data_IF_535293237168
#
_entry.id   IF_535293237168
#
_cell.length_a   1.000
_cell.length_b   1.000
_cell.length_c   1.000
_cell.angle_alpha   90.00
_cell.angle_beta   90.00
_cell.angle_gamma   90.00
#
_symmetry.space_group_name_H-M   'P 1'
#
loop_
_entity.id
_entity.type
_entity.pdbx_description
1 polymer ?
#
# COMPACT_ATOMS: atom_id res chain seq x y z
N UNK A 1 -23.31 -2.42 21.54
CA UNK A 1 -24.05 -4.28 21.49
C UNK A 1 -24.56 -4.58 20.60
N UNK A 2 -23.51 -5.58 20.18
CA UNK A 2 -23.35 -5.97 19.23
C UNK A 2 -23.14 -7.67 18.50
N UNK A 3 -23.73 -8.00 17.95
CA UNK A 3 -23.37 -9.40 17.17
C UNK A 3 -22.18 -10.26 17.67
N UNK A 4 -21.22 -9.82 17.35
CA UNK A 4 -20.03 -10.59 17.22
C UNK A 4 -19.85 -10.84 18.98
N UNK A 5 -19.70 -9.45 19.83
CA UNK A 5 -19.53 -9.43 20.95
C UNK A 5 -20.00 -10.57 21.88
N UNK A 6 -21.54 -10.83 21.49
CA UNK A 6 -22.09 -11.92 21.84
C UNK A 6 -21.77 -13.39 21.56
N UNK A 7 -21.44 -13.29 20.45
CA UNK A 7 -20.29 -15.30 19.61
C UNK A 7 -19.55 -15.37 20.41
N UNK A 8 -18.67 -13.86 20.63
CA UNK A 8 -17.10 -14.69 21.07
C UNK A 8 -17.61 -14.21 22.92
N UNK A 9 -18.46 -13.72 23.47
CA UNK A 9 -18.20 -13.77 25.32
C UNK A 9 -17.76 -15.02 25.66
N UNK A 10 -18.07 -16.37 25.42
CA UNK A 10 -17.75 -17.40 25.77
C UNK A 10 -16.61 -18.56 24.98
N UNK A 11 -16.29 -17.94 24.30
CA UNK A 11 -14.92 -18.70 23.58
C UNK A 11 -13.54 -18.09 22.97
N UNK A 12 -13.51 -16.59 23.22
CA UNK A 12 -12.71 -15.70 23.36
C UNK A 12 -13.41 -14.03 24.18
N UNK A 13 -13.44 -14.05 25.67
CA UNK A 13 -14.26 -12.99 26.23
C UNK A 13 -13.32 -11.73 26.06
N UNK A 14 -11.60 -11.80 25.84
CA UNK A 14 -10.84 -11.13 25.89
C UNK A 14 -11.40 -10.04 24.02
N UNK A 15 -10.94 -10.92 23.38
CA UNK A 15 -12.13 -9.95 21.56
C UNK A 15 -13.60 -9.79 22.33
N UNK A 16 -14.32 -10.40 22.61
CA UNK A 16 -15.59 -9.86 23.03
C UNK A 16 -15.73 -8.34 23.41
N UNK A 17 -14.97 -8.43 24.84
CA UNK A 17 -15.15 -7.13 25.53
C UNK A 17 -13.87 -6.21 24.33
N UNK A 18 -13.11 -6.34 23.54
CA UNK A 18 -12.24 -5.54 22.89
C UNK A 18 -13.60 -4.95 21.62
N UNK A 19 -13.85 -5.92 21.16
CA UNK A 19 -15.01 -5.73 19.92
C UNK A 19 -16.00 -4.61 20.71
N UNK A 20 -16.53 -4.95 21.82
CA UNK A 20 -17.37 -4.10 22.46
C UNK A 20 -16.80 -2.56 22.84
N UNK A 21 -15.81 -2.43 23.20
CA UNK A 21 -15.13 -1.09 23.06
C UNK A 21 -14.79 -0.15 21.91
N UNK A 22 -14.60 -1.10 20.96
CA UNK A 22 -14.65 -0.58 19.88
C UNK A 22 -16.25 0.36 19.30
N UNK A 23 -16.65 -0.87 19.94
CA UNK A 23 -18.48 0.03 19.37
C UNK A 23 -18.74 0.96 20.31
N UNK A 24 -18.44 0.98 21.59
CA UNK A 24 -18.98 2.03 22.81
C UNK A 24 -18.13 3.30 23.08
N UNK A 25 -16.87 3.09 23.01
CA UNK A 25 -15.87 3.78 23.77
C UNK A 25 -14.52 3.71 22.56
N UNK A 26 -14.72 3.85 21.31
CA UNK A 26 -13.42 4.13 21.03
C UNK A 26 -13.96 5.18 20.33
N UNK A 27 -12.88 6.50 19.00
CA UNK A 27 -13.14 7.56 18.94
C UNK A 27 -13.88 7.27 17.16
N UNK A 28 -13.85 5.99 17.00
CA UNK A 28 -14.53 5.94 15.49
C UNK A 28 -15.85 5.08 15.96
N UNK A 29 -16.41 5.72 17.18
CA UNK A 29 -18.25 5.53 17.30
C UNK A 29 -18.93 5.87 15.91
N UNK A 30 -19.55 4.98 15.62
CA UNK A 30 -19.78 5.07 14.02
C UNK A 30 -21.15 6.22 14.10
N UNK A 31 -20.83 7.15 13.61
CA UNK A 31 -21.52 8.23 13.96
C UNK A 31 -22.48 8.20 12.29
N UNK A 32 -23.55 8.44 12.69
CA UNK A 32 -25.01 8.48 11.64
C UNK A 32 -25.11 7.82 10.68
N UNK A 33 -23.94 7.28 9.51
CA UNK A 33 -24.79 6.07 8.77
C UNK A 33 -25.59 4.94 9.32
N UNK A 34 -24.66 4.32 10.22
CA UNK A 34 -25.58 2.96 10.30
C UNK A 34 -26.56 2.59 11.08
N UNK A 35 -27.00 4.71 11.58
CA UNK A 35 -28.20 5.12 12.27
C UNK A 35 -29.48 5.30 11.41
N UNK A 36 -29.00 6.21 10.20
CA UNK A 36 -29.53 6.80 9.61
C UNK A 36 -30.48 6.49 8.56
N UNK A 37 -29.77 5.31 7.43
CA UNK A 37 -30.08 5.13 5.91
C UNK A 37 -30.34 3.54 5.74
N UNK A 38 -30.59 2.62 6.92
CA UNK A 38 -31.53 2.04 6.90
C UNK A 38 -32.68 2.22 8.65
N UNK A 39 -33.66 1.85 8.26
CA UNK A 39 -34.82 2.64 9.48
C UNK A 39 -34.13 1.16 10.40
N UNK A 40 -33.16 1.89 11.70
CA UNK A 40 -33.18 0.30 12.72
C UNK A 40 -33.80 0.18 13.63
N UNK A 41 -34.68 0.74 14.15
CA UNK A 41 -35.33 0.74 14.99
C UNK A 41 -36.30 -0.69 15.64
N UNK A 42 -36.38 -1.87 14.75
CA UNK A 42 -37.41 -2.96 14.61
C UNK A 42 -36.23 -3.84 14.49
N UNK A 43 -35.19 -3.78 13.34
CA UNK A 43 -34.05 -5.20 12.78
C UNK A 43 -33.33 -4.61 14.43
N UNK A 44 -32.62 -3.74 14.49
CA UNK A 44 -31.38 -3.56 15.16
C UNK A 44 -31.92 -3.74 16.79
N UNK A 45 -32.88 -3.41 17.10
CA UNK A 45 -33.73 -3.48 18.58
C UNK A 45 -33.93 -4.91 18.48
N UNK A 46 -34.05 -5.73 17.92
CA UNK A 46 -34.58 -7.15 17.68
C UNK A 46 -33.06 -7.79 17.90
N UNK A 47 -32.03 -7.88 17.06
CA UNK A 47 -30.76 -8.48 17.07
C UNK A 47 -29.90 -8.04 18.63
N UNK A 48 -30.39 -6.68 18.87
CA UNK A 48 -29.84 -6.18 20.24
C UNK A 48 -30.55 -6.94 21.48
N UNK A 49 -31.77 -7.08 21.39
CA UNK A 49 -32.55 -7.97 22.50
C UNK A 49 -31.97 -9.18 22.49
N UNK A 50 -31.69 -9.97 21.48
CA UNK A 50 -31.39 -11.49 21.13
C UNK A 50 -29.98 -12.09 21.67
N UNK A 51 -28.91 -10.81 20.92
CA UNK A 51 -27.46 -10.84 20.92
C UNK A 51 -26.97 -9.74 21.46
N UNK A 52 -27.76 -9.14 22.39
CA UNK A 52 -27.40 -7.84 23.53
C UNK A 52 -26.50 -8.45 24.15
N UNK A 53 -25.12 -8.14 24.33
CA UNK A 53 -23.57 -8.50 25.62
C UNK A 53 -23.60 -7.34 26.33
N UNK A 54 -24.49 -7.01 27.01
CA UNK A 54 -24.30 -6.04 27.70
C UNK A 54 -23.51 -6.51 29.39
N UNK A 55 -23.35 -7.61 29.53
CA UNK A 55 -22.73 -8.64 30.44
C UNK A 55 -21.08 -8.36 30.24
N UNK A 56 -20.87 -8.28 28.91
CA UNK A 56 -19.52 -8.27 28.64
C UNK A 56 -18.82 -7.03 28.66
N UNK A 57 -17.96 -7.51 29.54
CA UNK A 57 -16.92 -6.24 30.02
C UNK A 57 -15.69 -5.71 29.26
N UNK A 58 -15.96 -4.67 28.89
CA UNK A 58 -15.54 -3.26 27.85
C UNK A 58 -14.01 -3.77 27.82
N UNK A 59 -12.93 -3.35 26.86
CA UNK A 59 -11.61 -3.96 27.04
C UNK A 59 -11.10 -3.12 25.89
N UNK A 60 -9.99 -1.71 26.38
CA UNK A 60 -9.03 -1.40 25.18
C UNK A 60 -8.23 -2.35 24.30
N UNK A 61 -7.18 -2.17 23.12
CA UNK A 61 -6.23 -2.73 22.18
C UNK A 61 -5.09 -2.97 23.39
N UNK A 62 -4.80 -2.47 24.09
CA UNK A 62 -4.14 -2.54 25.28
C UNK A 62 -4.13 -3.57 26.45
N UNK A 63 -5.38 -3.53 26.90
CA UNK A 63 -5.97 -4.20 27.65
C UNK A 63 -5.72 -6.11 27.36
N UNK A 64 -6.01 -6.37 26.34
CA UNK A 64 -5.95 -7.86 25.71
C UNK A 64 -4.88 -7.58 25.15
N UNK A 65 -3.50 -7.02 24.88
CA UNK A 65 -2.46 -6.97 24.26
C UNK A 65 -2.74 -7.14 23.09
N UNK A 66 -3.41 -6.60 22.12
CA UNK A 66 -3.67 -6.63 20.89
C UNK A 66 -2.01 -6.12 19.77
N UNK A 67 -2.27 -7.47 18.99
CA UNK A 67 -0.88 -7.39 18.40
C UNK A 67 -0.51 -5.88 17.08
N UNK A 68 0.49 -5.03 16.85
CA UNK A 68 0.45 -4.50 16.16
C UNK A 68 0.86 -4.70 14.56
N UNK A 69 0.55 -6.15 14.63
CA UNK A 69 0.82 -6.83 13.17
C UNK A 69 -0.25 -7.94 12.93
N UNK A 70 -0.79 -8.10 11.59
CA UNK A 70 -2.03 -9.03 11.26
C UNK A 70 -1.96 -9.68 10.37
N UNK A 71 -2.05 -10.31 9.24
CA UNK A 71 -2.15 -10.62 8.36
C UNK A 71 -3.86 -11.33 8.39
N UNK A 72 -4.40 -10.42 7.59
CA UNK A 72 -6.10 -11.25 7.63
C UNK A 72 -6.53 -11.98 6.12
N UNK A 73 -7.70 -12.84 6.55
CA UNK A 73 -8.01 -13.63 5.25
C UNK A 73 -6.95 -13.83 4.37
N UNK A 74 -7.27 -13.08 3.23
CA UNK A 74 -6.52 -13.84 1.83
C UNK A 74 -5.45 -13.48 1.54
N UNK A 75 -4.53 -12.01 2.39
CA UNK A 75 -3.51 -11.53 2.20
C UNK A 75 -3.82 -10.12 2.62
N UNK A 76 -4.22 -9.74 3.54
CA UNK A 76 -3.92 -8.47 4.22
C UNK A 76 -3.27 -8.58 4.98
N UNK A 77 -1.74 -7.87 4.77
CA UNK A 77 -1.03 -7.45 5.75
C UNK A 77 -0.71 -6.04 6.47
N UNK A 78 -1.67 -5.98 7.51
CA UNK A 78 -1.54 -4.91 8.05
C UNK A 78 -0.45 -4.67 9.67
N UNK A 79 0.78 -3.69 8.99
CA UNK A 79 1.73 -3.45 9.95
C UNK A 79 1.50 -1.93 10.89
N UNK A 80 1.28 -2.10 12.08
CA UNK A 80 1.25 -0.28 12.97
C UNK A 80 2.60 -0.67 13.63
N UNK A 81 2.67 0.89 13.94
CA UNK A 81 3.23 1.38 15.20
C UNK A 81 2.91 1.43 16.50
N UNK A 82 1.70 1.65 16.70
CA UNK A 82 1.15 1.53 17.75
C UNK A 82 -0.65 1.37 17.93
N UNK A 83 -1.56 1.10 18.44
CA UNK A 83 -3.08 0.58 18.23
C UNK A 83 -4.06 1.81 18.90
N UNK A 84 -2.91 2.55 19.47
CA UNK A 84 -4.11 3.87 20.08
C UNK A 84 -4.18 4.94 20.05
N UNK A 85 -3.21 5.39 19.27
CA UNK A 85 -2.67 6.87 19.01
C UNK A 85 -3.23 6.92 17.67
N UNK A 86 -3.75 8.27 17.16
CA UNK A 86 -4.11 9.00 15.79
C UNK A 86 -2.52 9.02 14.66
N UNK A 87 -1.57 9.53 15.57
CA UNK A 87 -0.40 9.54 15.32
C UNK A 87 0.55 7.77 14.51
N UNK A 88 0.10 7.10 14.76
CA UNK A 88 0.27 5.91 14.60
C UNK A 88 0.85 5.31 13.24
N UNK A 89 2.00 5.15 12.64
CA UNK A 89 1.93 4.59 11.53
C UNK A 89 1.26 3.49 11.14
N UNK A 90 0.38 3.32 10.30
CA UNK A 90 -0.31 2.25 9.85
C UNK A 90 -0.15 1.88 7.93
N UNK A 91 0.57 0.59 7.71
CA UNK A 91 0.81 0.16 6.55
C UNK A 91 0.15 -0.83 6.18
N UNK A 92 -0.53 -0.83 4.87
CA UNK A 92 -1.44 -1.86 4.07
C UNK A 92 -0.36 -2.73 3.60
N UNK A 93 -0.06 -4.01 3.34
CA UNK A 93 0.47 -4.09 2.31
C UNK A 93 -0.16 -5.73 2.16
N UNK A 94 -0.55 -5.28 0.37
CA UNK A 94 -1.85 -6.27 0.36
C UNK A 94 -0.90 -7.11 -0.16
N UNK A 95 -0.61 -8.67 -0.14
CA UNK A 95 -0.31 -9.95 -0.28
C UNK A 95 -1.21 -11.43 -0.55
N UNK A 96 -2.14 -10.79 -1.33
CA UNK A 96 -3.11 -11.86 -2.05
C UNK A 96 -2.46 -13.48 -2.14
N UNK A 97 -3.19 -14.43 -1.57
CA UNK A 97 -3.21 -15.72 -1.83
C UNK A 97 -3.65 -15.90 -3.46
N UNK A 98 -5.42 -15.56 -3.22
CA UNK A 98 -6.23 -15.69 -4.77
C UNK A 98 -6.91 -14.48 -5.16
N UNK A 99 -7.06 -14.45 -6.16
CA UNK A 99 -8.16 -13.57 -6.69
C UNK A 99 -9.42 -13.99 -6.38
N UNK A 100 -10.10 -12.76 -6.17
CA UNK A 100 -11.44 -13.29 -5.53
C UNK A 100 -12.27 -12.60 -6.61
N UNK A 101 -13.76 -13.18 -7.29
CA UNK A 101 -14.43 -11.65 -8.17
C UNK A 101 -15.30 -10.70 -7.53
N UNK A 102 -15.51 -9.94 -8.24
CA UNK A 102 -16.61 -8.52 -8.20
C UNK A 102 -15.24 -7.26 -7.59
N UNK A 103 -15.41 -7.29 -6.33
CA UNK A 103 -14.84 -5.74 -5.98
C UNK A 103 -13.33 -6.09 -5.98
N UNK A 104 -12.20 -7.01 -6.26
CA UNK A 104 -11.17 -6.71 -6.22
C UNK A 104 -10.50 -6.10 -7.18
N UNK A 105 -9.32 -5.94 -6.72
CA UNK A 105 -8.81 -4.56 -7.79
C UNK A 105 -7.42 -5.53 -8.44
N UNK A 106 -7.21 -5.01 -9.42
CA UNK A 106 -5.37 -5.66 -9.67
C UNK A 106 -3.96 -5.24 -9.17
N UNK A 107 -4.15 -5.68 -7.97
CA UNK A 107 -3.21 -4.25 -7.10
C UNK A 107 -1.93 -5.70 -6.08
N UNK A 108 -1.93 -6.97 -6.70
CA UNK A 108 -1.35 -7.90 -5.87
C UNK A 108 0.30 -6.81 -5.58
N UNK A 109 0.67 -7.27 -4.34
CA UNK A 109 2.11 -6.16 -4.09
C UNK A 109 1.81 -4.78 -3.43
N UNK A 110 0.65 -4.71 -3.92
CA UNK A 110 0.08 -2.87 -3.42
C UNK A 110 0.58 -2.35 -2.48
N UNK A 111 0.50 -1.39 -1.93
CA UNK A 111 0.99 -1.15 -0.01
C UNK A 111 0.33 0.53 -0.26
N UNK A 112 0.27 0.56 1.46
CA UNK A 112 -0.76 1.80 1.09
C UNK A 112 0.28 2.28 2.47
N UNK A 113 0.63 3.41 3.27
CA UNK A 113 0.81 3.97 4.07
C UNK A 113 0.53 5.37 4.82
N UNK A 114 0.10 5.15 5.92
CA UNK A 114 -0.21 6.72 6.69
C UNK A 114 0.94 6.37 7.93
N UNK A 115 0.93 8.04 8.19
CA UNK A 115 1.74 8.60 9.77
C UNK A 115 1.10 10.20 9.35
N UNK A 116 0.26 10.67 10.63
CA UNK A 116 -0.28 11.70 10.89
C UNK A 116 -1.01 12.31 9.50
N UNK A 117 -1.65 11.83 8.63
CA UNK A 117 -2.09 11.47 7.33
C UNK A 117 -1.88 10.61 6.58
N UNK A 118 -2.40 10.86 5.29
CA UNK A 118 -2.06 10.05 4.53
C UNK A 118 -1.03 10.20 3.55
N UNK A 119 0.36 9.02 2.85
CA UNK A 119 1.41 9.57 2.54
C UNK A 119 1.41 8.64 1.28
N UNK A 120 1.02 7.26 1.56
CA UNK A 120 1.63 6.58 0.14
C UNK A 120 0.05 6.11 -0.23
N UNK A 121 -1.18 6.69 -1.13
CA UNK A 121 -2.08 5.85 -1.30
C UNK A 121 -2.97 4.65 -2.34
N UNK A 122 -3.52 4.14 -2.10
CA UNK A 122 -4.23 3.56 -3.11
C UNK A 122 -5.34 4.16 -4.02
N UNK A 123 -5.24 4.71 -4.97
CA UNK A 123 -5.62 5.85 -5.86
C UNK A 123 -7.01 5.63 -6.68
N UNK A 124 -7.19 7.04 -6.76
CA UNK A 124 -8.83 6.68 -7.61
C UNK A 124 -10.01 6.38 -7.04
N UNK A 125 -11.12 6.58 -7.64
CA UNK A 125 -12.64 5.98 -6.49
C UNK A 125 -13.45 5.82 -8.34
N UNK A 126 -14.14 4.17 -7.77
CA UNK A 126 -14.96 3.40 -8.59
C UNK A 126 -16.47 4.39 -8.34
N UNK A 127 -16.55 4.94 -7.21
CA UNK A 127 -17.67 5.31 -6.62
C UNK A 127 -17.66 7.09 -7.32
N UNK A 128 -18.88 7.50 -7.41
CA UNK A 128 -19.15 8.81 -7.90
C UNK A 128 -19.54 9.86 -6.52
N UNK A 129 -18.90 10.69 -6.22
CA UNK A 129 -19.17 11.74 -5.33
C UNK A 129 -19.03 13.17 -5.66
N UNK A 130 -20.03 14.26 -5.35
CA UNK A 130 -19.62 15.64 -6.24
C UNK A 130 -18.06 15.94 -5.23
N UNK A 131 -17.41 15.36 -4.93
CA UNK A 131 -16.23 15.48 -4.67
C UNK A 131 -15.24 14.52 -4.80
N UNK A 132 -15.07 13.82 -5.80
CA UNK A 132 -14.22 13.13 -6.08
C UNK A 132 -14.42 12.29 -7.79
N UNK A 133 -13.95 12.70 -8.48
CA UNK A 133 -13.50 12.01 -9.98
C UNK A 133 -13.79 10.56 -9.89
N UNK A 134 -14.81 9.85 -10.14
CA UNK A 134 -15.12 8.95 -10.95
C UNK A 134 -13.57 8.35 -11.50
N UNK A 135 -13.05 7.10 -11.25
CA UNK A 135 -12.79 6.38 -12.66
C UNK A 135 -13.48 4.81 -12.58
N UNK A 136 -13.43 4.29 -13.42
CA UNK A 136 -14.00 3.09 -13.94
C UNK A 136 -12.69 1.53 -13.23
N UNK A 137 -11.67 2.62 -13.99
CA UNK A 137 -10.48 1.64 -14.22
C UNK A 137 -9.73 1.86 -12.47
N UNK A 138 -10.58 2.36 -11.39
CA UNK A 138 -9.70 2.44 -10.70
C UNK A 138 -9.13 0.93 -9.72
N UNK A 139 -9.84 -0.14 -10.31
CA UNK A 139 -9.16 -1.59 -9.94
C UNK A 139 -7.95 -1.66 -10.69
N UNK A 140 -7.54 -0.64 -12.04
CA UNK A 140 -6.55 -1.73 -12.44
C UNK A 140 -4.81 -1.56 -12.24
N UNK A 141 -3.95 -1.79 -12.10
CA UNK A 141 -2.36 -1.78 -11.51
C UNK A 141 -2.21 -0.35 -11.29
N UNK A 142 -2.05 0.69 -12.53
CA UNK A 142 -1.86 1.91 -12.63
C UNK A 142 -2.40 2.81 -11.61
N UNK A 143 -3.15 2.43 -10.61
CA UNK A 143 -3.79 3.28 -9.51
C UNK A 143 -3.38 2.71 -8.40
N UNK A 144 -2.14 1.87 -8.26
CA UNK A 144 -1.64 1.39 -7.22
C UNK A 144 -0.15 1.44 -6.88
N UNK A 145 0.24 1.44 -5.25
CA UNK A 145 1.36 1.47 -5.32
C UNK A 145 1.95 -0.01 -5.50
N UNK A 146 2.65 -0.23 -6.88
CA UNK A 146 2.85 -1.59 -7.13
C UNK A 146 3.96 -1.19 -8.45
N UNK A 147 4.67 -2.76 -8.74
CA UNK A 147 5.53 -2.39 -10.13
C UNK A 147 4.92 -2.59 -11.23
N UNK A 148 4.79 -1.61 -11.61
CA UNK A 148 3.70 -1.75 -13.09
C UNK A 148 4.88 -1.68 -14.42
N UNK A 149 4.18 -2.75 -14.99
CA UNK A 149 4.88 -4.06 -16.54
C UNK A 149 4.43 -2.95 -17.81
N UNK A 150 5.02 -2.57 -18.54
CA UNK A 150 4.28 -2.14 -19.92
C UNK A 150 4.77 -2.87 -21.10
N UNK A 151 4.12 -4.18 -21.39
CA UNK A 151 4.38 -5.08 -22.33
C UNK A 151 3.73 -4.98 -24.25
N UNK A 152 4.62 -5.58 -25.12
CA UNK A 152 4.19 -5.33 -26.08
C UNK A 152 2.42 -5.72 -26.60
N UNK A 153 1.44 -4.42 -26.56
CA UNK A 153 0.36 -4.36 -27.36
C UNK A 153 -0.10 -3.29 -26.45
N UNK A 154 0.15 -2.22 -26.17
CA UNK A 154 -0.11 -0.98 -25.30
C UNK A 154 -0.93 -0.75 -24.60
N UNK A 155 -1.36 -2.09 -23.79
CA UNK A 155 -1.82 -1.63 -22.53
C UNK A 155 -1.92 -0.52 -21.41
N UNK A 156 -2.11 1.01 -22.17
CA UNK A 156 -1.64 2.15 -20.55
C UNK A 156 -2.22 1.61 -19.65
N UNK A 157 -2.59 1.06 -18.94
CA UNK A 157 -2.96 0.50 -17.31
C UNK A 157 -2.48 -0.04 -17.21
N UNK A 158 -0.93 -1.06 -17.39
CA UNK A 158 -0.13 -1.68 -17.29
C UNK A 158 -1.15 -3.08 -16.70
N UNK A 159 -2.30 -3.30 -17.23
CA UNK A 159 -3.39 -4.26 -16.81
C UNK A 159 -2.49 -5.76 -16.71
N UNK A 160 -2.85 -6.62 -16.41
CA UNK A 160 -2.34 -7.85 -16.52
C UNK A 160 -3.83 -8.99 -16.72
N UNK A 161 -3.83 -10.24 -17.88
CA UNK A 161 -4.87 -10.87 -17.54
C UNK A 161 -5.15 -11.52 -16.32
N UNK A 162 -6.03 -11.85 -15.64
CA UNK A 162 -6.43 -12.39 -14.24
C UNK A 162 -8.05 -12.47 -14.84
N UNK A 163 -8.35 -12.90 -15.78
CA UNK A 163 -9.95 -13.06 -15.85
C UNK A 163 -10.52 -14.69 -15.17
N UNK A 164 -10.52 -14.61 -13.73
CA UNK A 164 -11.06 -16.01 -13.18
C UNK A 164 -12.42 -15.68 -12.31
N UNK A 165 -13.24 -15.22 -13.23
CA UNK A 165 -14.54 -15.37 -12.41
C UNK A 165 -14.83 -16.81 -11.88
N UNK A 166 -15.73 -17.07 -10.63
CA UNK A 166 -15.26 -18.30 -10.36
C UNK A 166 -17.18 -17.98 -9.26
N UNK A 167 -17.77 -19.17 -9.82
CA UNK A 167 -19.20 -18.81 -8.95
C UNK A 167 -19.04 -19.37 -7.06
N UNK A 168 -19.59 -18.02 -6.73
CA UNK A 168 -20.25 -18.28 -5.51
C UNK A 168 -19.66 -19.00 -3.95
N UNK A 169 -19.06 -20.36 -4.46
CA UNK A 169 -18.49 -20.84 -3.26
C UNK A 169 -16.79 -21.10 -2.84
N UNK A 170 -16.80 -19.58 -2.81
CA UNK A 170 -15.12 -19.32 -2.81
C UNK A 170 -14.11 -19.91 -2.21
N UNK A 171 -14.71 -20.51 -1.02
CA UNK A 171 -13.73 -21.89 -0.26
C UNK A 171 -13.13 -22.78 -0.77
N UNK A 172 -14.10 -23.47 -1.19
CA UNK A 172 -14.04 -25.06 -1.72
C UNK A 172 -13.60 -25.05 -3.31
N UNK A 173 -14.11 -23.81 -3.97
CA UNK A 173 -13.92 -23.98 -5.38
C UNK A 173 -12.75 -24.39 -6.02
N UNK A 174 -11.77 -25.40 -7.15
CA UNK A 174 -10.74 -26.13 -6.76
C UNK A 174 -10.26 -25.11 -7.67
N UNK A 175 -10.58 -23.79 -8.26
CA UNK A 175 -10.01 -22.61 -8.59
C UNK A 175 -9.00 -22.16 -7.77
N UNK A 176 -9.82 -21.78 -6.10
CA UNK A 176 -9.53 -21.33 -5.56
C UNK A 176 -8.34 -21.93 -4.10
N UNK A 177 -7.76 -22.98 -4.64
CA UNK A 177 -6.82 -24.22 -4.15
C UNK A 177 -5.42 -23.82 -4.36
N UNK A 178 -4.26 -23.77 -3.69
CA UNK A 178 -3.56 -23.79 -4.83
C UNK A 178 -2.80 -24.38 -5.68
N UNK A 179 -2.07 -23.85 -6.88
CA UNK A 179 -2.00 -24.12 -8.04
C UNK A 179 -3.47 -24.07 -9.33
N UNK A 180 -4.34 -23.68 -8.35
CA UNK A 180 -5.67 -23.46 -9.28
C UNK A 180 -5.63 -22.11 -9.62
N UNK A 181 -6.93 -21.74 -10.63
CA UNK A 181 -6.57 -20.50 -11.85
C UNK A 181 -6.49 -19.18 -10.61
N UNK A 182 -7.41 -19.18 -10.05
CA UNK A 182 -7.78 -17.89 -8.82
C UNK A 182 -6.49 -18.01 -7.94
N UNK A 183 -5.23 -18.85 -7.92
CA UNK A 183 -4.38 -18.81 -7.06
C UNK A 183 -3.14 -17.92 -7.68
N UNK A 184 -2.90 -16.42 -7.34
CA UNK A 184 -2.17 -15.51 -8.02
C UNK A 184 -0.95 -15.18 -6.86
N UNK A 185 -0.61 -15.43 -6.17
CA UNK A 185 0.24 -14.69 -5.03
C UNK A 185 0.75 -16.23 -3.96
N UNK A 186 1.85 -15.63 -3.39
CA UNK A 186 2.34 -16.87 -2.48
C UNK A 186 2.95 -16.03 -1.16
N UNK A 187 2.80 -16.10 0.05
CA UNK A 187 3.58 -15.40 1.20
C UNK A 187 4.97 -16.35 1.42
N UNK A 188 6.16 -15.99 0.76
CA UNK A 188 6.98 -16.80 1.04
C UNK A 188 7.77 -16.48 2.33
N UNK A 189 7.80 -15.99 2.83
CA UNK A 189 8.07 -15.91 4.32
C UNK A 189 7.41 -14.70 4.75
N UNK A 190 7.08 -14.90 6.21
CA UNK A 190 6.81 -13.78 6.97
C UNK A 190 7.11 -13.48 8.82
N UNK A 191 8.01 -12.59 8.98
CA UNK A 191 8.68 -12.83 10.18
C UNK A 191 8.12 -11.42 10.77
N UNK A 192 6.94 -11.40 12.03
CA UNK A 192 7.08 -10.67 13.10
C UNK A 192 7.81 -10.48 14.22
N UNK A 193 8.64 -8.91 14.47
CA UNK A 193 8.90 -9.11 15.15
C UNK A 193 8.47 -7.58 15.97
N UNK A 194 7.86 -7.93 17.31
CA UNK A 194 6.90 -6.88 17.94
C UNK A 194 7.99 -5.45 18.36
N UNK A 195 8.01 -4.17 18.23
CA UNK A 195 8.87 -3.41 18.46
C UNK A 195 9.97 -3.19 17.83
N UNK A 196 10.30 -4.19 17.17
CA UNK A 196 11.24 -3.61 16.18
C UNK A 196 10.96 -3.58 14.19
N UNK A 197 10.72 -4.79 14.09
CA UNK A 197 10.38 -4.59 12.91
C UNK A 197 9.94 -5.73 12.14
N UNK A 198 8.86 -5.95 11.67
CA UNK A 198 8.48 -6.80 10.32
C UNK A 198 8.68 -7.06 8.62
N UNK A 199 9.07 -8.44 8.58
CA UNK A 199 9.58 -8.72 7.41
C UNK A 199 8.55 -9.30 6.57
N UNK A 200 8.24 -8.88 5.50
CA UNK A 200 7.42 -9.74 3.99
C UNK A 200 8.03 -10.17 3.24
N UNK A 201 7.97 -11.33 2.43
CA UNK A 201 8.82 -11.86 1.54
C UNK A 201 7.41 -12.23 0.12
N UNK A 202 6.74 -11.76 -0.79
CA UNK A 202 5.38 -12.06 -1.34
C UNK A 202 5.51 -12.26 -2.99
N UNK A 203 5.64 -13.83 -3.38
CA UNK A 203 5.60 -13.73 -4.71
C UNK A 203 4.40 -13.68 -5.80
N UNK A 204 4.17 -12.59 -6.15
CA UNK A 204 3.08 -12.38 -7.21
C UNK A 204 3.25 -12.90 -8.82
N UNK A 205 3.99 -13.44 -9.10
CA UNK A 205 4.24 -13.89 -10.45
C UNK A 205 3.33 -14.53 -11.12
N UNK A 206 2.56 -15.55 -10.30
CA UNK A 206 1.56 -16.03 -10.81
C UNK A 206 -0.22 -14.84 -10.93
N UNK A 207 0.55 -13.82 -10.49
CA UNK A 207 -0.73 -12.50 -11.00
C UNK A 207 -0.36 -12.38 -12.65
N UNK A 208 -0.01 -12.41 -12.75
CA UNK A 208 0.56 -12.29 -14.17
C UNK A 208 0.62 -13.39 -14.89
N UNK A 209 -0.62 -14.75 -14.87
CA UNK A 209 -0.54 -15.85 -15.30
C UNK A 209 -1.29 -15.38 -16.60
N UNK A 210 -0.55 -15.97 -17.77
CA UNK A 210 -1.40 -15.41 -19.04
C UNK A 210 -1.01 -14.66 -20.05
N UNK A 211 0.37 -14.10 -18.96
CA UNK A 211 1.21 -13.01 -19.72
C UNK A 211 2.49 -14.15 -20.14
N UNK A 212 3.00 -13.88 -21.30
CA UNK A 212 3.79 -14.74 -21.80
C UNK A 212 5.01 -14.11 -21.26
N UNK A 213 5.10 -12.74 -21.03
CA UNK A 213 6.38 -11.65 -20.90
C UNK A 213 6.81 -11.54 -19.63
N UNK A 214 6.25 -12.45 -18.46
CA UNK A 214 6.68 -12.12 -16.94
C UNK A 214 7.01 -13.72 -16.83
N UNK A 215 8.39 -13.86 -16.43
CA UNK A 215 9.15 -14.81 -15.64
C UNK A 215 9.16 -14.90 -13.94
N UNK A 216 9.05 -13.54 -13.18
CA UNK A 216 9.32 -13.49 -11.99
C UNK A 216 9.05 -12.46 -11.54
N UNK A 217 8.08 -12.12 -10.62
CA UNK A 217 8.05 -10.62 -9.94
C UNK A 217 7.94 -10.57 -8.79
N UNK A 218 8.24 -10.14 -7.10
CA UNK A 218 8.40 -10.81 -6.28
C UNK A 218 8.91 -9.25 -5.42
N UNK A 219 8.21 -9.04 -4.80
CA UNK A 219 8.22 -7.69 -3.37
C UNK A 219 8.69 -8.00 -1.65
N UNK A 220 9.89 -7.81 -1.31
CA UNK A 220 10.07 -7.98 0.03
C UNK A 220 9.95 -6.61 0.74
N UNK A 221 9.42 -6.57 1.72
CA UNK A 221 8.96 -5.36 2.39
C UNK A 221 9.72 -5.45 3.99
N UNK A 222 10.62 -4.83 4.51
CA UNK A 222 10.88 -5.10 5.81
C UNK A 222 10.46 -3.34 6.32
N UNK A 223 9.40 -3.61 7.55
CA UNK A 223 9.26 -2.16 8.40
C UNK A 223 10.00 -2.25 9.38
N UNK A 224 10.69 -1.29 10.10
CA UNK A 224 11.51 -1.25 10.73
C UNK A 224 11.06 0.38 11.66
N UNK A 225 10.92 -0.30 13.62
CA UNK A 225 10.09 0.41 14.26
C UNK A 225 10.84 0.45 15.31
N UNK A 226 12.41 0.36 15.48
CA UNK A 226 12.86 -0.18 16.82
C UNK A 226 12.93 0.88 17.65
N UNK A 227 12.15 1.58 18.96
CA UNK A 227 12.34 2.30 19.70
C UNK A 227 14.06 2.06 20.53
N UNK A 228 14.51 1.41 20.78
CA UNK A 228 15.55 0.67 21.25
C UNK A 228 16.80 0.75 20.62
N UNK A 229 16.74 1.27 18.41
CA UNK A 229 17.71 1.56 17.84
C UNK A 229 18.41 2.59 18.20
N UNK A 230 19.83 2.83 18.10
CA UNK A 230 20.80 3.87 18.33
C UNK A 230 19.86 5.01 17.68
N UNK A 231 20.20 6.13 18.06
CA UNK A 231 19.92 7.44 17.08
C UNK A 231 18.64 6.95 16.54
N UNK A 232 17.45 6.54 17.65
CA UNK A 232 16.35 6.81 17.58
C UNK A 232 16.07 7.89 18.26
N UNK A 233 14.87 8.59 16.94
CA UNK A 233 14.81 10.47 17.67
C UNK A 233 13.35 10.49 16.59
N UNK A 234 12.38 11.36 17.20
CA UNK A 234 11.35 11.80 16.44
C UNK A 234 10.35 10.80 16.18
N UNK A 235 10.23 9.99 16.62
CA UNK A 235 9.30 8.36 16.60
C UNK A 235 9.74 7.75 14.96
N UNK A 236 10.96 8.25 14.21
CA UNK A 236 11.32 7.63 13.12
C UNK A 236 10.94 6.28 13.22
N UNK A 237 10.65 5.92 11.73
CA UNK A 237 10.27 4.58 11.21
C UNK A 237 10.52 4.55 9.74
N UNK A 238 10.93 3.19 8.97
CA UNK A 238 11.71 3.13 8.00
C UNK A 238 10.68 1.64 7.76
N UNK A 239 10.49 2.05 6.17
CA UNK A 239 10.13 0.82 5.62
C UNK A 239 10.80 0.91 4.14
N UNK A 240 11.82 -0.65 4.39
CA UNK A 240 12.92 -0.65 3.23
C UNK A 240 12.18 -2.05 1.99
N UNK A 241 11.74 -1.31 0.98
CA UNK A 241 10.95 -1.92 -0.41
C UNK A 241 12.03 -2.56 -1.22
N UNK A 242 11.65 -3.90 -1.16
CA UNK A 242 13.17 -4.35 -2.10
C UNK A 242 12.25 -5.44 -3.75
N UNK A 243 11.96 -5.06 -4.82
CA UNK A 243 11.39 -5.36 -5.90
C UNK A 243 12.28 -5.98 -6.84
N UNK A 244 11.86 -7.48 -7.35
CA UNK A 244 13.07 -8.49 -8.53
C UNK A 244 12.24 -9.06 -9.27
N UNK A 245 12.18 -8.34 -10.40
CA UNK A 245 11.68 -8.44 -11.62
C UNK A 245 12.78 -9.33 -12.68
N UNK A 246 11.86 -10.09 -13.30
CA UNK A 246 12.22 -10.65 -14.64
C UNK A 246 11.46 -11.02 -15.34
N UNK A 247 11.51 -10.37 -16.98
CA UNK A 247 10.82 -10.32 -18.04
C UNK A 247 11.26 -11.06 -19.33
N UNK A 248 10.60 -11.77 -20.05
CA UNK A 248 10.72 -12.19 -21.09
C UNK A 248 12.06 -11.29 -22.56
N UNK A 249 11.53 -10.00 -22.37
CA UNK A 249 11.86 -9.21 -23.06
C UNK A 249 12.66 -7.78 -22.47
N UNK A 250 13.45 -7.46 -22.78
CA UNK A 250 14.67 -6.55 -22.12
C UNK A 250 13.99 -4.97 -22.74
N UNK A 251 13.08 -4.95 -23.84
CA UNK A 251 12.24 -4.20 -24.19
C UNK A 251 11.37 -3.57 -23.18
N UNK A 252 10.70 -4.40 -22.74
CA UNK A 252 9.44 -4.01 -21.82
C UNK A 252 9.91 -3.49 -20.59
N UNK A 253 8.86 -2.20 -20.44
CA UNK A 253 8.96 -0.93 -19.81
C UNK A 253 8.46 -0.72 -18.05
N UNK A 254 9.28 -0.71 -17.21
CA UNK A 254 9.34 -1.15 -15.88
C UNK A 254 9.31 0.23 -15.52
N UNK A 255 8.37 0.23 -14.48
CA UNK A 255 7.97 1.15 -13.75
C UNK A 255 7.42 1.14 -12.18
N UNK A 256 8.17 1.27 -11.16
CA UNK A 256 7.73 1.39 -9.71
C UNK A 256 6.86 2.67 -9.40
N UNK A 257 5.82 2.49 -9.03
CA UNK A 257 5.05 3.72 -8.94
C UNK A 257 4.36 3.80 -7.11
N UNK A 258 4.64 5.44 -7.08
CA UNK A 258 3.80 5.68 -5.69
C UNK A 258 2.66 6.95 -6.18
N UNK A 259 1.83 6.68 -5.49
CA UNK A 259 0.26 7.32 -5.08
C UNK A 259 0.73 8.38 -3.63
N UNK A 260 0.78 9.37 -4.05
CA UNK A 260 0.45 10.97 -3.29
C UNK A 260 -0.69 11.65 -2.82
N UNK A 261 -1.32 12.37 -1.91
CA UNK A 261 -1.81 13.65 -1.88
C UNK A 261 -1.57 14.34 -2.20
N UNK A 262 -0.77 14.90 -2.91
CA UNK A 262 0.30 15.83 -2.74
C UNK A 262 1.68 15.97 -3.14
N UNK A 263 1.80 16.76 -4.44
CA UNK A 263 3.06 16.59 -5.40
C UNK A 263 4.49 16.43 -4.47
N UNK A 264 4.88 14.91 -4.93
CA UNK A 264 6.26 14.93 -4.42
C UNK A 264 7.31 15.57 -4.71
N UNK A 265 8.38 16.15 -4.15
CA UNK A 265 8.80 17.00 -4.51
C UNK A 265 10.81 16.32 -4.07
N UNK A 266 11.49 16.36 -5.61
CA UNK A 266 12.71 15.79 -5.34
C UNK A 266 13.82 16.46 -4.31
N UNK A 267 14.33 16.23 -3.42
CA UNK A 267 15.34 16.95 -2.61
C UNK A 267 16.45 17.25 -3.47
N UNK A 268 16.47 18.83 -3.13
CA UNK A 268 17.71 20.04 -3.58
C UNK A 268 17.79 19.49 -5.30
N UNK A 269 16.65 19.41 -6.00
CA UNK A 269 16.44 19.51 -7.63
C UNK A 269 15.06 19.87 -7.76
N UNK A 270 14.62 19.70 -9.11
CA UNK A 270 13.19 20.86 -9.34
C UNK A 270 13.29 19.81 -10.96
N UNK A 271 11.48 19.60 -10.61
CA UNK A 271 10.69 18.60 -12.27
C UNK A 271 11.10 19.09 -13.00
N UNK A 272 11.47 18.92 -14.37
CA UNK A 272 11.39 19.66 -15.48
C UNK A 272 10.02 18.97 -16.22
N UNK A 273 9.80 20.11 -16.57
CA UNK A 273 8.34 20.04 -17.49
C UNK A 273 8.51 19.67 -18.57
N UNK A 274 7.83 18.24 -19.12
CA UNK A 274 7.67 17.55 -19.93
C UNK A 274 6.29 17.14 -20.74
N UNK A 275 5.36 17.72 -20.32
CA UNK A 275 4.24 18.04 -20.88
C UNK A 275 3.21 18.21 -19.49
N UNK A 276 1.36 18.65 -20.29
CA UNK A 276 0.65 18.89 -19.64
C UNK A 276 0.42 17.87 -18.18
N UNK A 277 0.99 18.28 -17.03
CA UNK A 277 0.78 17.68 -15.73
C UNK A 277 1.83 16.70 -15.95
N UNK A 278 2.36 16.54 -16.59
CA UNK A 278 3.71 16.12 -16.69
C UNK A 278 5.00 16.27 -16.58
N UNK A 279 5.81 15.65 -15.42
CA UNK A 279 7.43 16.13 -15.09
C UNK A 279 8.17 15.22 -14.91
N UNK A 280 9.61 15.40 -15.47
CA UNK A 280 10.57 14.02 -15.51
C UNK A 280 11.53 15.22 -14.57
N UNK A 281 12.41 14.02 -14.31
CA UNK A 281 13.75 14.19 -13.78
C UNK A 281 15.13 12.75 -14.07
N UNK A 282 15.69 13.09 -14.26
CA UNK A 282 16.85 12.07 -14.59
C UNK A 282 18.25 12.41 -13.02
N UNK A 283 17.84 13.13 -12.34
CA UNK A 283 18.50 13.46 -11.29
C UNK A 283 18.10 13.58 -9.84
N UNK A 284 18.39 13.45 -9.02
CA UNK A 284 18.09 13.01 -7.72
C UNK A 284 17.61 11.67 -7.34
N UNK A 285 17.76 11.42 -5.90
CA UNK A 285 17.28 10.00 -5.64
C UNK A 285 16.51 9.93 -4.82
N UNK A 286 16.02 11.06 -3.97
CA UNK A 286 15.18 10.91 -2.34
C UNK A 286 14.16 12.04 -2.87
N UNK A 287 13.22 11.66 -2.72
CA UNK A 287 11.74 12.39 -2.70
C UNK A 287 11.16 12.51 -1.56
N UNK A 288 10.59 13.69 -0.88
CA UNK A 288 10.21 14.11 -0.32
C UNK A 288 8.14 14.29 -0.66
N UNK A 289 8.08 14.14 0.56
CA UNK A 289 6.16 14.02 0.34
C UNK A 289 5.20 14.46 1.85
N UNK A 290 5.11 15.86 1.98
CA UNK A 290 4.71 16.38 3.09
C UNK A 290 3.49 16.56 3.44
N UNK A 291 2.25 15.86 3.58
CA UNK A 291 1.04 15.78 3.39
C UNK A 291 0.91 17.28 4.54
N UNK A 292 -0.12 18.40 4.01
CA UNK A 292 -0.63 19.33 4.71
C UNK A 292 -2.20 19.80 5.22
N UNK A 293 -2.96 18.92 4.52
CA UNK A 293 -4.12 18.54 4.13
C UNK A 293 -4.81 18.77 6.10
N UNK A 294 -5.83 19.55 6.51
CA UNK A 294 -6.54 19.93 7.04
C UNK A 294 -5.72 20.12 8.48
N UNK A 295 -5.48 19.12 9.71
CA UNK A 295 -4.64 18.87 10.70
C UNK A 295 -3.84 17.92 10.31
N UNK A 296 -3.45 17.55 9.11
CA UNK A 296 -2.17 16.81 8.94
C UNK A 296 -1.24 17.10 8.65
N UNK A 297 -0.17 16.35 8.98
CA UNK A 297 1.70 16.93 9.24
C UNK A 297 2.61 15.57 9.01
N UNK A 298 1.72 14.73 8.24
CA UNK A 298 2.55 13.69 7.40
C UNK A 298 3.85 13.91 6.48
N UNK A 299 5.26 13.00 7.01
CA UNK A 299 5.86 13.46 6.17
C UNK A 299 6.44 12.30 5.68
N UNK A 300 6.71 11.92 4.62
CA UNK A 300 7.45 10.76 3.81
C UNK A 300 8.99 10.99 2.93
N UNK A 301 9.89 10.39 3.27
CA UNK A 301 10.93 10.58 2.22
C UNK A 301 11.15 8.87 1.71
N UNK A 302 11.89 9.00 0.20
CA UNK A 302 11.35 7.92 -0.24
C UNK A 302 13.12 7.99 -0.97
N UNK A 303 14.22 7.09 -0.71
CA UNK A 303 15.29 7.07 -1.18
C UNK A 303 15.51 5.67 -2.06
N UNK A 304 15.59 6.01 -3.16
CA UNK A 304 16.08 5.11 -4.27
C UNK A 304 17.72 4.63 -4.75
N UNK A 305 17.74 2.94 -4.20
CA UNK A 305 19.06 3.17 -4.29
C UNK A 305 19.10 1.62 -5.22
N UNK A 306 18.20 1.49 -6.19
CA UNK A 306 18.00 0.74 -7.46
C UNK A 306 17.12 1.09 -8.06
N UNK A 307 16.70 0.79 -9.74
CA UNK A 307 18.20 1.20 -10.33
C UNK A 307 19.29 2.54 -9.97
N UNK A 308 20.41 1.86 -10.66
CA UNK A 308 21.38 2.99 -10.94
C UNK A 308 21.05 4.35 -12.26
N UNK A 309 20.48 3.71 -13.27
CA UNK A 309 20.27 4.23 -14.58
C UNK A 309 18.38 3.88 -14.33
N UNK A 310 17.90 5.59 -14.53
CA UNK A 310 16.50 5.67 -14.24
C UNK A 310 16.08 7.07 -14.59
N UNK A 311 14.68 6.86 -14.90
CA UNK A 311 13.79 8.24 -14.84
C UNK A 311 13.10 8.28 -13.98
N UNK A 312 13.06 9.45 -13.12
CA UNK A 312 11.81 9.57 -12.89
C UNK A 312 10.70 10.34 -13.13
N UNK A 313 9.39 9.83 -12.92
CA UNK A 313 8.52 10.50 -14.15
C UNK A 313 7.09 11.29 -13.29
N UNK A 314 7.11 12.15 -12.62
CA UNK A 314 5.92 12.37 -11.84
C UNK A 314 4.45 12.85 -12.99
N UNK A 315 3.15 12.47 -12.48
CA UNK A 315 2.13 12.32 -13.43
C UNK A 315 1.29 12.99 -12.73
N UNK A 316 0.04 14.18 -12.76
CA UNK A 316 -1.14 14.22 -11.80
C UNK A 316 -0.87 15.56 -11.89
N UNK A 317 -1.55 16.47 -10.86
CA UNK A 317 -1.85 17.21 -10.20
C UNK A 317 -2.41 18.76 -11.36
N UNK A 318 -1.98 20.01 -11.49
CA UNK A 318 -2.43 21.14 -12.06
C UNK A 318 -1.49 22.09 -12.54
N UNK A 319 -1.99 21.99 -13.81
CA UNK A 319 -1.27 23.10 -14.90
C UNK A 319 -1.94 24.44 -15.08
N UNK A 320 -1.86 26.09 -14.16
CA UNK A 320 -2.51 26.78 -13.96
C UNK A 320 -4.32 26.34 -14.19
N UNK A 321 -5.04 26.16 -15.55
CA UNK A 321 -6.39 25.84 -14.93
C UNK A 321 -6.84 24.19 -15.53
N UNK A 322 -5.49 23.73 -16.38
CA UNK A 322 -5.60 22.41 -16.59
C UNK A 322 -5.44 21.34 -14.84
N UNK A 323 -6.46 20.41 -14.61
CA UNK A 323 -6.40 19.65 -13.65
C UNK A 323 -5.99 18.21 -14.23
N UNK A 324 -5.15 17.57 -13.83
CA UNK A 324 -4.89 16.03 -14.51
C UNK A 324 -4.82 15.47 -13.23
N UNK A 325 -5.98 14.15 -13.20
CA UNK A 325 -5.70 12.96 -11.75
C UNK A 325 -6.22 12.40 -12.78
N UNK A 326 -5.35 11.24 -12.45
CA UNK A 326 -5.59 9.65 -12.59
C UNK A 326 -5.22 9.65 -14.80
N UNK A 327 -4.18 10.04 -14.64
CA UNK A 327 -3.74 9.35 -16.00
C UNK A 327 -3.63 8.37 -16.40
N UNK A 328 -3.24 7.49 -17.46
CA UNK A 328 -2.71 6.40 -18.30
C UNK A 328 -1.51 6.80 -18.14
N UNK A 329 -0.56 5.81 -18.65
CA UNK A 329 0.99 5.61 -18.59
C UNK A 329 1.93 6.67 -19.79
N UNK A 330 0.79 7.39 -20.73
CA UNK A 330 1.68 8.32 -21.42
C UNK A 330 0.78 9.14 -21.27
N UNK A 331 -0.10 9.87 -20.27
CA UNK A 331 -0.13 10.65 -19.81
C UNK A 331 -1.81 11.30 -20.39
N UNK A 332 -2.61 10.15 -21.09
CA UNK A 332 -4.12 10.63 -21.47
C UNK A 332 -5.14 10.02 -20.34
N UNK A 333 -5.95 10.86 -20.20
CA UNK A 333 -6.82 11.38 -18.94
C UNK A 333 -7.84 10.19 -19.15
N UNK A 334 -7.88 9.04 -17.55
CA UNK A 334 -8.53 8.32 -17.75
C UNK A 334 -10.26 8.06 -17.55
N UNK A 335 -10.34 9.69 -17.25
CA UNK A 335 -12.02 9.64 -17.30
C UNK A 335 -12.65 10.75 -17.40
N UNK A 336 -14.18 11.16 -17.61
CA UNK A 336 -14.82 12.29 -17.24
C UNK A 336 -14.30 13.15 -15.78
N UNK A 337 -13.67 14.51 -16.31
CA UNK A 337 -12.93 15.01 -14.85
C UNK A 337 -13.89 15.87 -14.36
N UNK A 338 -14.33 15.16 -13.32
CA UNK A 338 -15.45 15.55 -12.27
C UNK A 338 -14.59 16.74 -11.38
N UNK A 339 -15.00 17.58 -10.75
CA UNK A 339 -14.46 18.64 -9.63
C UNK A 339 -13.80 18.07 -8.43
N UNK A 340 -12.85 17.71 -8.64
CA UNK A 340 -11.42 17.20 -7.25
C UNK A 340 -11.71 18.62 -6.17
N UNK A 341 -11.98 18.52 -5.15
CA UNK A 341 -11.59 19.22 -4.27
C UNK A 341 -10.36 18.62 -3.43
N UNK A 342 -10.22 19.17 -2.57
CA UNK A 342 -8.70 19.44 -1.39
C UNK A 342 -8.89 17.80 -0.84
N UNK A 343 -9.74 17.50 -0.33
CA UNK A 343 -10.84 16.43 0.16
C UNK A 343 -10.63 15.28 -0.85
N UNK A 344 -10.81 15.46 -1.58
CA UNK A 344 -10.73 14.27 -2.90
C UNK A 344 -9.58 14.45 -3.18
N UNK A 345 -8.77 15.11 -3.51
CA UNK A 345 -7.31 14.62 -3.49
C UNK A 345 -6.07 14.12 -2.56
N UNK A 346 -7.16 13.99 -1.18
CA UNK A 346 -6.43 13.77 0.31
C UNK A 346 -6.64 12.41 0.36
N UNK A 347 -7.91 11.85 -0.07
CA UNK A 347 -8.35 10.54 -0.56
C UNK A 347 -8.08 9.23 -1.48
N UNK A 348 -8.01 9.93 -2.30
CA UNK A 348 -7.65 9.44 -4.06
C UNK A 348 -6.83 9.51 -4.77
N UNK A 349 -5.71 10.77 -4.06
CA UNK A 349 -4.13 11.00 -4.44
C UNK A 349 -4.70 11.68 -6.13
N UNK A 350 -3.66 12.51 -5.95
CA UNK A 350 -3.51 13.14 -6.73
C UNK A 350 -2.69 13.56 -7.83
N UNK A 351 -1.47 13.05 -7.55
CA UNK A 351 0.01 13.01 -8.06
C UNK A 351 0.44 11.16 -7.84
N UNK A 352 1.10 10.75 -9.16
CA UNK A 352 1.54 9.39 -9.20
C UNK A 352 3.33 9.50 -9.81
N UNK A 353 4.15 9.67 -8.89
CA UNK A 353 5.39 9.13 -9.10
C UNK A 353 5.82 7.96 -9.60
N UNK A 354 6.52 7.72 -10.87
CA UNK A 354 7.17 6.40 -11.51
C UNK A 354 8.53 6.57 -11.57
N UNK A 355 9.39 5.68 -11.33
CA UNK A 355 10.47 5.43 -11.58
C UNK A 355 10.58 4.35 -12.72
N UNK A 356 11.25 4.93 -13.91
CA UNK A 356 11.18 4.09 -14.96
C UNK A 356 12.32 3.85 -14.72
N UNK A 357 13.16 1.98 -15.04
CA UNK A 357 14.29 1.85 -15.16
C UNK A 357 15.10 1.80 -16.31
N UNK A 358 16.15 2.52 -16.51
CA UNK A 358 16.76 2.60 -17.65
C UNK A 358 18.04 1.80 -17.62
N UNK A 359 17.89 0.55 -17.13
CA UNK A 359 19.67 -0.06 -17.31
C UNK A 359 19.80 -0.95 -18.51
N UNK A 360 18.62 -1.32 -18.81
CA UNK A 360 18.81 -2.24 -19.49
C UNK A 360 18.29 -3.84 -19.74
N UNK A 361 18.13 -4.57 -20.26
CA UNK A 361 18.40 -6.40 -19.72
C UNK A 361 16.82 -6.69 -19.46
N UNK A 362 16.81 -8.02 -19.15
CA UNK A 362 15.50 -8.66 -18.85
C UNK A 362 15.19 -8.59 -17.41
N UNK A 363 16.19 -8.48 -16.56
CA UNK A 363 15.91 -8.30 -14.70
C UNK A 363 16.56 -6.56 -14.45
N UNK A 364 14.86 -6.54 -13.62
CA UNK A 364 15.00 -5.30 -12.48
C UNK A 364 15.73 -5.29 -11.23
N UNK A 365 16.06 -4.71 -10.45
CA UNK A 365 15.95 -4.27 -9.07
C UNK A 365 15.44 -3.03 -8.28
N UNK A 366 14.82 -2.92 -7.73
CA UNK A 366 14.40 -1.90 -7.29
C UNK A 366 14.74 -1.96 -5.75
N UNK A 367 14.91 -0.72 -4.98
CA UNK A 367 15.36 -1.01 -3.60
C UNK A 367 15.53 0.64 -3.19
N UNK A 368 14.29 0.89 -2.59
CA UNK A 368 13.71 2.06 -1.86
C UNK A 368 13.72 2.06 -0.59
N UNK A 369 14.33 2.69 0.27
CA UNK A 369 14.33 3.35 1.55
C UNK A 369 13.48 4.15 1.76
N UNK A 370 12.24 4.04 2.82
CA UNK A 370 11.39 5.09 2.84
C UNK A 370 11.74 5.27 4.77
N UNK A 371 11.28 6.60 5.16
CA UNK A 371 11.32 7.21 6.19
C UNK A 371 10.29 8.15 6.45
N UNK A 372 9.07 7.15 7.30
CA UNK A 372 7.85 8.49 7.99
C UNK A 372 8.14 8.83 9.09
N UNK A 373 7.44 10.35 9.30
CA UNK A 373 7.59 10.81 10.21
C UNK A 373 6.33 12.19 10.62
N UNK A 374 6.79 13.04 11.78
CA UNK A 374 6.04 14.51 11.93
C UNK A 374 6.97 15.25 11.03
N UNK A 375 5.87 16.07 10.45
CA UNK A 375 6.99 16.88 8.92
C UNK A 375 7.33 18.23 10.48
N UNK A 376 7.40 18.13 11.44
CA UNK A 376 7.41 19.25 12.33
C UNK A 376 8.69 19.22 13.34
N UNK A 377 9.02 17.76 12.98
CA UNK A 377 10.18 17.77 13.89
C UNK A 377 11.22 16.84 12.50
N UNK A 378 10.63 16.03 11.59
CA UNK A 378 11.33 15.23 10.31
C UNK A 378 11.66 16.49 9.65
N UNK A 379 12.64 17.10 9.75
CA UNK A 379 12.87 18.27 8.74
C UNK A 379 14.02 17.89 7.76
N UNK A 380 15.16 16.62 7.71
CA UNK A 380 15.56 16.01 6.65
C UNK A 380 15.63 14.28 6.39
N UNK A 381 15.99 13.51 5.46
CA UNK A 381 15.87 12.69 5.73
C UNK A 381 17.24 11.54 6.05
N UNK A 382 17.09 10.87 7.09
CA UNK A 382 18.35 10.11 7.82
C UNK A 382 19.58 9.88 6.97
N UNK A 383 21.10 9.54 6.96
CA UNK A 383 21.54 9.10 6.16
C UNK A 383 21.10 7.61 5.63
N UNK A 384 21.16 8.10 4.50
CA UNK A 384 20.79 6.17 3.55
C UNK A 384 21.71 5.93 2.47
N UNK A 385 22.48 4.46 2.72
CA UNK A 385 23.91 4.57 1.98
C UNK A 385 23.28 2.74 1.60
N UNK A 386 23.53 2.12 0.46
CA UNK A 386 23.57 1.62 -0.72
C UNK A 386 24.57 0.10 -0.28
N UNK A 387 24.63 -0.38 0.03
CA UNK A 387 25.32 -1.57 0.54
C UNK A 387 25.14 -3.00 -0.37
N UNK A 388 26.34 -3.51 -0.50
CA UNK A 388 26.49 -4.82 -1.78
C UNK A 388 27.82 -5.47 -1.05
N UNK A 389 27.29 -6.52 -0.99
CA UNK A 389 28.18 -7.68 -0.40
C UNK A 389 27.68 -9.29 -1.30
N UNK A 390 28.44 -9.69 -1.83
CA UNK A 390 28.44 -10.82 -2.88
C UNK A 390 27.00 -11.19 -3.24
N UNK A 391 26.00 -11.63 -2.65
CA UNK A 391 24.96 -12.11 -2.95
C UNK A 391 23.78 -11.26 -2.98
N UNK A 392 24.20 -10.36 -1.82
CA UNK A 392 23.26 -9.36 -1.40
C UNK A 392 23.35 -7.97 -2.02
N UNK A 393 22.44 -7.10 -1.82
CA UNK A 393 22.04 -5.89 -1.87
C UNK A 393 21.26 -5.03 -0.55
N UNK A 394 21.27 -4.28 -0.30
CA UNK A 394 20.20 -3.74 0.82
C UNK A 394 20.49 -1.88 1.35
N UNK A 395 20.39 -1.81 2.54
CA UNK A 395 20.70 -0.41 2.68
C UNK A 395 21.27 -0.55 4.48
N UNK A 396 22.20 0.68 4.33
CA UNK A 396 22.46 0.88 5.97
C UNK A 396 21.36 2.07 6.24
N UNK A 397 20.91 2.28 7.11
CA UNK A 397 20.47 3.60 7.50
C UNK A 397 20.74 4.04 9.07
N UNK A 398 20.92 5.28 8.73
CA UNK A 398 21.29 5.95 9.94
C UNK A 398 22.67 5.58 10.43
N UNK A 399 23.30 4.86 9.87
CA UNK A 399 24.56 4.06 10.26
C UNK A 399 24.98 2.86 11.08
N UNK A 400 23.11 2.13 11.19
CA UNK A 400 23.10 1.51 12.31
C UNK A 400 22.18 0.34 12.05
N UNK A 401 21.51 0.65 11.48
CA UNK A 401 20.50 -0.37 10.80
C UNK A 401 20.74 -0.69 9.33
N UNK A 402 21.24 -2.23 9.47
CA UNK A 402 21.24 -2.91 8.24
C UNK A 402 20.09 -4.22 7.57
N UNK A 403 19.74 -3.56 6.61
CA UNK A 403 18.77 -4.33 5.52
C UNK A 403 19.62 -4.74 4.52
N UNK A 404 19.53 -6.16 4.61
CA UNK A 404 19.91 -6.88 3.20
C UNK A 404 18.82 -7.84 2.86
N UNK A 405 18.53 -8.11 1.63
CA UNK A 405 18.50 -8.40 0.79
C UNK A 405 18.90 -9.73 -0.42
N UNK A 406 18.71 -10.93 -0.53
CA UNK A 406 19.31 -11.77 -1.59
C UNK A 406 18.87 -11.29 -2.81
N UNK A 407 20.05 -11.06 -3.53
CA UNK A 407 19.61 -10.48 -4.84
C UNK A 407 18.87 -11.91 -6.38
N UNK A 408 19.76 -12.64 -5.58
CA UNK A 408 18.53 -13.80 -6.55
C UNK A 408 18.60 -14.93 -5.54
N UNK A 409 16.87 -14.94 -5.25
CA UNK A 409 16.17 -15.71 -4.49
C UNK A 409 16.13 -17.16 -5.35
N UNK A 410 16.72 -17.69 -4.31
CA UNK A 410 16.90 -19.51 -5.44
C UNK A 410 15.72 -19.55 -5.78
N UNK A 411 15.49 -20.22 -7.24
CA UNK A 411 14.42 -20.51 -7.46
C UNK A 411 13.79 -21.71 -6.46
N UNK A 412 12.38 -21.19 -5.81
CA UNK A 412 11.92 -22.35 -4.99
C UNK A 412 11.55 -23.19 -6.12
N UNK A 413 12.13 -24.76 -6.36
CA UNK A 413 11.87 -25.32 -7.19
C UNK A 413 10.50 -25.79 -7.94
N UNK A 414 10.46 -25.75 -8.85
CA UNK A 414 9.32 -26.57 -10.35
C UNK A 414 8.64 -27.69 -9.03
#
# INVERSE_FOLDING_TARGET
>A
LTPPAHFLKDTDPEYAGFYRWIWEDSQYQFTSYAYENEDPRLYWLFYKFLWGSKDVTKKTPAQIGLQQTYRFGLGDLIMKSDNTTQDATKINFYTPMYHLPRHYHKDAGSFVIFKYGNLALDAGVAKSDNSLPKSDKSGYPIYHNILAIDAPGGDLYYSYDMDTETSADAYYDPENQPGGANNIGNMVALKVAPDRYDYADFDYTRAYKGEDYMNRIRRKMLYIRDPQAPNYSNNEEYVVLFDDVDVTDANITRRWLLHTPVEPQIVGQSWQQAGSCFWTSNSGNTIEVTNTYGNSHGKLYVKFLEPTSYQLRLRGGNEGSDYRWFTDSEGNDLAERGPFSDWGAFWAGTHRLEVEDLSGGSTSQYLAVMQVGDANTLSAMVPVEKITANNFVGALINGNRLALVNKTPNRVGS
#
